data_IF_962904396955
#
_entry.id   IF_962904396955
#
_cell.length_a   1.000
_cell.length_b   1.000
_cell.length_c   1.000
_cell.angle_alpha   90.00
_cell.angle_beta   90.00
_cell.angle_gamma   90.00
#
_symmetry.space_group_name_H-M   'P 1'
#
loop_
_entity.id
_entity.type
_entity.pdbx_description
1 polymer ?
#
# COMPACT_ATOMS: atom_id res chain seq x y z
N UNK A 1 13.89 -15.23 -1.57
CA UNK A 1 12.41 -15.53 -2.08
C UNK A 1 11.46 -14.31 -0.69
N UNK A 2 10.63 -13.29 -1.33
CA UNK A 2 9.68 -13.03 -0.73
C UNK A 2 8.94 -13.86 0.68
N UNK A 3 9.09 -13.05 2.04
CA UNK A 3 8.08 -13.89 3.04
C UNK A 3 6.76 -13.61 2.81
N UNK A 4 5.93 -14.41 3.21
CA UNK A 4 4.59 -14.52 3.38
C UNK A 4 4.14 -13.65 4.25
N UNK A 5 4.71 -13.03 5.17
CA UNK A 5 4.54 -12.17 5.92
C UNK A 5 4.78 -10.60 4.76
N UNK A 6 5.57 -10.34 4.46
CA UNK A 6 5.40 -9.20 3.19
C UNK A 6 3.81 -9.62 2.63
N UNK A 7 3.53 -10.04 1.89
CA UNK A 7 2.28 -10.28 0.83
C UNK A 7 1.15 -10.17 2.06
N UNK A 8 1.47 -10.67 3.13
CA UNK A 8 0.51 -10.54 4.01
C UNK A 8 0.07 -9.18 4.35
N UNK A 9 1.29 -8.16 4.53
CA UNK A 9 1.51 -6.56 5.02
C UNK A 9 1.23 -6.02 4.06
N UNK A 10 1.60 -6.22 3.29
CA UNK A 10 0.59 -5.33 1.63
C UNK A 10 -0.57 -5.95 1.23
N UNK A 11 -1.24 -6.97 1.27
CA UNK A 11 -2.77 -6.87 1.21
C UNK A 11 -3.20 -6.25 2.45
N UNK A 12 -2.69 -6.44 3.30
CA UNK A 12 -3.63 -5.13 4.70
C UNK A 12 -3.59 -3.84 4.19
N UNK A 13 -2.46 -3.40 3.77
CA UNK A 13 -2.08 -1.95 3.32
C UNK A 13 -3.07 -1.70 2.32
N UNK A 14 -2.67 -2.61 1.33
CA UNK A 14 -3.39 -2.18 -0.27
C UNK A 14 -5.65 -1.89 0.33
N UNK A 15 -5.81 -3.39 1.18
CA UNK A 15 -7.28 -3.35 1.58
C UNK A 15 -7.32 -2.24 2.62
N UNK A 16 -7.26 -1.55 3.14
CA UNK A 16 -7.12 -0.62 4.22
C UNK A 16 -6.99 0.68 3.13
N UNK A 17 -5.91 0.91 2.66
CA UNK A 17 -5.85 2.16 1.42
C UNK A 17 -6.80 2.30 0.36
N UNK A 18 -6.89 0.95 -0.29
CA UNK A 18 -8.39 1.02 -0.91
C UNK A 18 -9.97 1.44 -0.43
N UNK A 19 -10.22 0.85 0.75
CA UNK A 19 -11.26 1.31 2.12
C UNK A 19 -11.54 2.20 1.77
N UNK A 20 -10.42 3.64 2.46
CA UNK A 20 -9.85 4.32 3.04
C UNK A 20 -10.34 5.48 1.82
N UNK A 21 -9.69 5.21 0.16
CA UNK A 21 -10.18 5.79 -0.52
C UNK A 21 -11.32 5.74 -1.65
N UNK A 22 -12.20 4.66 -1.11
CA UNK A 22 -13.35 4.47 -1.54
C UNK A 22 -14.05 5.21 -0.83
N UNK A 23 -14.10 5.95 0.43
CA UNK A 23 -15.13 6.37 1.54
C UNK A 23 -14.79 7.86 2.04
N UNK A 24 -13.45 8.25 1.94
CA UNK A 24 -12.56 9.65 1.97
C UNK A 24 -12.29 9.89 0.52
N UNK A 25 -12.39 9.26 -0.45
CA UNK A 25 -11.76 9.94 -1.69
C UNK A 25 -10.04 9.78 -1.83
N UNK A 26 -9.70 10.67 -2.70
CA UNK A 26 -7.90 10.42 -3.13
C UNK A 26 -7.19 11.31 -1.90
N UNK A 27 -7.79 12.21 -1.33
CA UNK A 27 -7.30 13.07 -0.40
C UNK A 27 -7.23 12.14 1.52
N UNK A 28 -8.08 10.71 1.01
CA UNK A 28 -8.46 9.97 2.14
C UNK A 28 -7.61 8.58 2.40
N UNK A 29 -6.42 8.54 1.22
CA UNK A 29 -5.21 7.89 1.17
C UNK A 29 -4.49 7.88 2.16
N UNK A 30 -4.99 7.66 3.22
CA UNK A 30 -3.92 7.65 4.50
C UNK A 30 -2.35 6.64 3.99
N UNK A 31 -1.83 6.79 4.86
CA UNK A 31 -0.50 5.78 3.91
C UNK A 31 -0.24 4.94 5.25
N UNK A 32 -0.96 3.81 4.61
CA UNK A 32 -0.93 2.82 5.20
C UNK A 32 0.26 1.61 5.22
N UNK A 33 1.66 2.03 4.73
CA UNK A 33 2.96 1.30 4.57
C UNK A 33 3.35 0.96 5.89
N UNK A 34 2.28 1.87 6.97
CA UNK A 34 2.87 1.64 8.17
C UNK A 34 2.75 -0.05 9.05
N UNK A 35 0.98 -0.28 7.98
CA UNK A 35 0.60 -1.66 8.45
C UNK A 35 1.46 -3.04 7.79
N UNK A 36 2.21 -2.48 6.58
CA UNK A 36 2.95 -3.63 5.78
C UNK A 36 4.50 -3.72 6.60
N UNK A 37 4.95 -2.74 6.77
CA UNK A 37 6.06 -2.69 7.88
C UNK A 37 5.60 -3.14 9.52
N UNK A 38 4.43 -3.47 9.94
CA UNK A 38 4.56 -3.96 11.33
C UNK A 38 4.54 -5.11 11.15
N UNK A 39 3.57 -5.76 10.24
CA UNK A 39 3.28 -7.21 9.70
C UNK A 39 4.57 -7.71 9.37
N UNK A 40 5.44 -7.22 8.47
CA UNK A 40 6.17 -7.43 8.24
C UNK A 40 7.85 -7.46 9.15
N UNK A 41 7.76 -6.42 9.46
CA UNK A 41 8.86 -6.27 10.59
C UNK A 41 8.66 -7.19 12.43
N UNK A 42 7.62 -7.49 12.29
CA UNK A 42 6.94 -8.85 13.23
C UNK A 42 7.69 -10.08 13.38
N UNK A 43 8.14 -10.40 11.95
CA UNK A 43 8.19 -11.87 11.88
C UNK A 43 9.51 -11.72 10.86
N UNK A 44 10.74 -10.56 11.34
CA UNK A 44 11.63 -10.24 10.93
C UNK A 44 12.56 -11.08 11.97
N UNK A 45 13.38 -11.76 11.50
CA UNK A 45 14.99 -12.26 12.60
C UNK A 45 16.07 -11.12 12.99
N UNK A 46 15.88 -10.20 11.94
CA UNK A 46 16.63 -9.28 12.19
C UNK A 46 16.24 -7.73 11.88
N UNK A 47 16.78 -6.64 12.43
CA UNK A 47 16.12 -5.04 12.26
C UNK A 47 16.61 -5.28 10.61
N UNK A 48 17.96 -5.50 9.85
CA UNK A 48 17.87 -5.53 8.88
C UNK A 48 17.17 -5.69 7.84
N UNK A 49 16.75 -7.20 8.17
CA UNK A 49 15.07 -7.57 7.76
C UNK A 49 13.91 -6.79 7.58
N UNK A 50 14.05 -6.64 8.82
CA UNK A 50 12.63 -5.89 9.30
C UNK A 50 12.95 -4.67 8.07
N UNK A 51 13.92 -4.01 7.92
CA UNK A 51 13.84 -2.39 7.02
C UNK A 51 13.44 -3.30 5.46
N UNK A 52 14.36 -4.14 5.16
CA UNK A 52 13.89 -4.64 3.85
C UNK A 52 12.63 -5.46 3.17
N UNK A 53 11.90 -6.13 4.35
CA UNK A 53 10.67 -6.69 4.12
C UNK A 53 10.13 -5.74 4.80
N UNK A 54 9.99 -4.80 5.55
CA UNK A 54 9.32 -3.49 5.64
C UNK A 54 8.91 -2.71 4.12
N UNK A 55 10.35 -2.48 3.31
CA UNK A 55 10.38 -1.51 2.16
C UNK A 55 9.64 -2.32 1.30
N UNK A 56 9.75 -3.50 1.32
CA UNK A 56 8.92 -4.67 0.43
C UNK A 56 7.41 -4.69 0.61
N UNK A 57 7.06 -4.69 1.34
CA UNK A 57 5.48 -4.87 2.08
C UNK A 57 5.12 -3.39 1.91
N UNK A 58 5.76 -2.17 1.82
CA UNK A 58 5.37 -0.96 1.42
C UNK A 58 5.11 -0.78 0.16
N UNK A 59 6.06 -1.43 -0.65
CA UNK A 59 6.27 -1.41 -2.57
C UNK A 59 5.36 -2.46 -2.89
N UNK A 60 4.53 -3.18 -2.28
CA UNK A 60 3.39 -4.76 -2.96
C UNK A 60 1.99 -4.30 -2.22
N UNK A 61 2.01 -3.45 -1.29
CA UNK A 61 0.81 -2.61 -0.66
C UNK A 61 0.50 -1.43 -1.56
N UNK A 62 1.43 -0.84 -1.94
CA UNK A 62 1.18 0.94 -2.77
C UNK A 62 1.21 0.05 -4.33
N UNK A 63 1.72 -0.82 -5.12
CA UNK A 63 1.65 -1.21 -6.36
C UNK A 63 -0.03 -1.83 -6.27
N UNK A 64 -0.39 -2.65 -5.69
CA UNK A 64 -1.83 -3.14 -5.16
C UNK A 64 -3.13 -2.26 -4.90
N UNK A 65 -2.60 -1.48 -3.96
CA UNK A 65 -3.62 0.08 -3.82
C UNK A 65 -3.61 0.79 -5.26
N UNK A 66 -2.53 1.14 -5.99
CA UNK A 66 -2.84 1.77 -7.00
C UNK A 66 -3.56 1.34 -8.38
N UNK A 67 -3.57 -0.16 -8.33
CA UNK A 67 -4.22 -1.19 -9.31
C UNK A 67 -5.75 -1.12 -8.73
N UNK A 68 -6.17 -1.54 -7.40
CA UNK A 68 -7.88 -1.39 -7.05
C UNK A 68 -8.33 0.31 -7.27
N UNK A 69 -7.15 1.35 -7.13
CA UNK A 69 -8.00 2.42 -6.95
C UNK A 69 -8.39 3.09 -8.69
N UNK A 70 -7.27 2.61 -9.24
CA UNK A 70 -7.63 2.69 -11.37
C UNK A 70 -8.75 1.81 -11.43
N UNK A 71 -8.92 0.52 -10.70
CA UNK A 71 -10.22 0.12 -10.88
C UNK A 71 -11.26 0.44 -10.50
N UNK A 72 -11.33 0.86 -9.24
CA UNK A 72 -12.48 1.15 -9.09
C UNK A 72 -12.84 2.95 -9.24
N UNK A 73 -11.79 3.29 -9.73
CA UNK A 73 -11.92 5.15 -10.79
C UNK A 73 -12.81 4.36 -12.07
N UNK A 74 -12.08 3.61 -13.01
CA UNK A 74 -12.58 3.02 -14.37
C UNK A 74 -14.32 2.76 -13.83
N UNK A 75 -14.56 1.87 -12.98
CA UNK A 75 -15.84 1.15 -12.88
C UNK A 75 -16.78 2.37 -12.42
N UNK A 76 -16.56 3.44 -11.35
CA UNK A 76 -17.48 4.16 -11.29
C UNK A 76 -17.46 5.10 -11.75
N UNK A 77 -16.60 5.27 -13.13
CA UNK A 77 -16.73 6.71 -14.56
C UNK A 77 -17.62 5.63 -15.26
N UNK A 78 -17.35 4.47 -15.51
CA UNK A 78 -18.67 3.33 -16.44
C UNK A 78 -19.50 3.52 -16.10
N UNK A 79 -20.53 3.44 -14.79
CA UNK A 79 -21.26 3.52 -13.65
C UNK A 79 -22.13 5.02 -14.24
N UNK A 80 -21.39 6.37 -14.11
CA UNK A 80 -22.10 7.51 -14.26
C UNK A 80 -21.93 7.78 -15.42
N UNK A 81 -20.86 7.78 -16.45
CA UNK A 81 -20.55 8.57 -17.47
C UNK A 81 -21.31 7.60 -18.71
N UNK A 82 -21.30 6.45 -18.33
CA UNK A 82 -21.99 5.32 -19.85
C UNK A 82 -20.69 5.27 -20.97
N UNK A 83 -19.69 5.91 -20.40
CA UNK A 83 -19.06 5.92 -22.05
C UNK A 83 -17.53 5.53 -21.39
N UNK A 84 -17.45 4.15 -21.81
CA UNK A 84 -15.71 3.50 -21.56
C UNK A 84 -14.69 3.90 -21.71
N UNK A 85 -14.88 4.76 -23.07
CA UNK A 85 -13.29 5.09 -23.40
C UNK A 85 -12.91 6.44 -22.08
N UNK A 86 -13.55 7.05 -22.10
CA UNK A 86 -13.40 8.27 -20.79
C UNK A 86 -13.37 7.81 -19.39
N UNK A 87 -13.57 6.25 -19.34
CA UNK A 87 -13.45 5.70 -17.78
C UNK A 87 -12.34 5.16 -17.95
N UNK A 88 -11.74 4.43 -18.93
CA UNK A 88 -10.38 3.84 -19.05
C UNK A 88 -9.44 5.21 -19.07
N UNK A 89 -9.32 5.85 -19.89
CA UNK A 89 -8.77 7.70 -19.87
C UNK A 89 -8.36 8.07 -18.01
N UNK A 90 -9.57 8.36 -17.52
CA UNK A 90 -9.49 8.24 -16.09
C UNK A 90 -9.02 7.37 -15.72
N UNK A 91 -9.44 5.84 -15.51
CA UNK A 91 -8.59 5.08 -14.80
C UNK A 91 -6.94 5.04 -14.77
N UNK A 92 -6.39 5.15 -15.98
CA UNK A 92 -5.14 5.32 -16.07
C UNK A 92 -4.52 6.52 -15.83
N UNK A 93 -5.12 7.48 -16.02
CA UNK A 93 -4.43 9.23 -15.46
C UNK A 93 -4.27 9.31 -13.91
N UNK A 94 -5.44 8.89 -13.44
CA UNK A 94 -5.97 8.76 -11.98
C UNK A 94 -4.60 7.33 -11.06
N UNK A 95 -4.50 6.64 -11.81
CA UNK A 95 -3.22 5.53 -11.25
C UNK A 95 -1.87 5.70 -11.56
N UNK A 96 -1.80 6.45 -12.45
CA UNK A 96 -0.58 6.98 -12.79
C UNK A 96 -0.32 8.46 -11.91
N UNK A 97 -0.88 9.15 -11.76
CA UNK A 97 -0.62 10.53 -10.50
C UNK A 97 -0.81 9.97 -9.09
N UNK A 98 -1.54 8.55 -8.65
CA UNK A 98 -1.38 8.30 -7.37
C UNK A 98 -0.29 7.24 -7.29
N UNK A 99 0.04 6.27 -8.37
CA UNK A 99 1.68 6.01 -8.13
C UNK A 99 2.44 6.23 -7.92
N UNK A 100 3.07 8.07 -8.46
CA UNK A 100 4.05 8.87 -8.45
C UNK A 100 4.23 9.43 -6.78
N UNK A 101 2.76 9.56 -6.14
CA UNK A 101 2.45 9.63 -4.64
C UNK A 101 2.62 8.70 -3.87
N UNK A 102 2.02 7.80 -3.90
CA UNK A 102 1.61 6.65 -3.10
C UNK A 102 2.98 5.82 -2.66
N UNK A 103 3.51 5.19 -3.80
CA UNK A 103 4.80 4.38 -4.01
C UNK A 103 5.62 4.87 -3.00
N UNK A 104 6.16 5.64 -3.68
CA UNK A 104 7.37 6.87 -2.51
C UNK A 104 7.17 6.43 -0.63
N UNK A 105 5.73 7.12 -0.57
CA UNK A 105 5.63 7.16 0.98
C UNK A 105 5.54 5.69 1.73
N UNK A 106 4.82 4.75 0.66
CA UNK A 106 4.67 3.58 1.76
C UNK A 106 6.01 2.92 1.67
N UNK A 107 6.43 2.67 0.75
CA UNK A 107 8.00 2.41 1.26
C UNK A 107 8.49 3.07 2.42
N UNK A 108 8.33 4.58 2.36
CA UNK A 108 9.42 4.72 3.52
C UNK A 108 8.34 4.81 4.85
N UNK A 109 7.69 4.66 4.92
CA UNK A 109 6.73 4.37 6.51
C UNK A 109 7.30 2.78 5.95
N UNK A 110 7.38 1.96 5.01
CA UNK A 110 7.69 0.34 5.64
C UNK A 110 9.14 0.22 6.29
N UNK A 111 10.00 1.08 5.67
CA UNK A 111 11.31 1.30 5.70
C UNK A 111 11.49 1.91 7.30
N UNK A 112 10.73 2.69 7.49
CA UNK A 112 10.66 3.17 8.88
C UNK A 112 10.20 2.15 10.39
N UNK A 113 8.80 1.54 9.64
CA UNK A 113 7.90 0.67 10.80
C UNK A 113 8.73 -0.53 10.96
N UNK A 114 9.02 -1.28 10.03
CA UNK A 114 9.88 -2.84 10.25
C UNK A 114 10.87 -2.78 10.69
N UNK A 115 11.78 -2.07 10.52
CA UNK A 115 13.04 -2.08 12.03
C UNK A 115 12.06 -1.70 13.00
N UNK A 116 11.59 -0.78 13.52
CA UNK A 116 11.45 -0.07 14.40
C UNK A 116 10.15 -1.43 15.41
N UNK A 117 9.52 -1.91 14.64
CA UNK A 117 8.49 -2.97 15.10
C UNK A 117 9.45 -4.38 15.73
N UNK A 118 10.21 -4.84 14.80
CA UNK A 118 11.43 -5.36 15.29
C UNK A 118 12.29 -5.18 16.30
N UNK A 119 12.99 -3.96 16.82
CA UNK A 119 13.37 -3.49 17.73
C UNK A 119 12.38 -3.36 19.37
N UNK A 120 11.27 -3.44 18.58
CA UNK A 120 10.25 -3.31 19.68
C UNK A 120 10.43 -4.33 20.43
N UNK A 121 10.05 -5.54 19.39
CA UNK A 121 9.32 -7.07 20.07
C UNK A 121 11.22 -7.59 20.75
N UNK A 122 12.45 -7.26 19.91
CA UNK A 122 13.32 -8.02 20.61
C UNK A 122 13.56 -6.85 22.05
N UNK A 123 13.05 -5.95 22.40
CA UNK A 123 13.56 -5.73 23.75
C UNK A 123 12.61 -5.41 24.60
N UNK A 124 11.08 -5.45 24.77
CA UNK A 124 9.88 -5.56 24.98
C UNK A 124 9.20 -7.13 25.56
N UNK A 125 10.10 -8.02 24.84
CA UNK A 125 9.90 -9.64 25.47
C UNK A 125 11.08 -9.92 25.45
#
# INVERSE_FOLDING_TARGET
>A
MVSKAVYLGASLTAASSALAGSVGGSGALAPWGILGGLIAGWTAETVSDGLFDGALAGVFGAIATVILMGMFSAVSTILTAAHVGLAVFVGTYTSATIAVMIIPTFVVEGIIVGPLTQYAKTTLE
#
